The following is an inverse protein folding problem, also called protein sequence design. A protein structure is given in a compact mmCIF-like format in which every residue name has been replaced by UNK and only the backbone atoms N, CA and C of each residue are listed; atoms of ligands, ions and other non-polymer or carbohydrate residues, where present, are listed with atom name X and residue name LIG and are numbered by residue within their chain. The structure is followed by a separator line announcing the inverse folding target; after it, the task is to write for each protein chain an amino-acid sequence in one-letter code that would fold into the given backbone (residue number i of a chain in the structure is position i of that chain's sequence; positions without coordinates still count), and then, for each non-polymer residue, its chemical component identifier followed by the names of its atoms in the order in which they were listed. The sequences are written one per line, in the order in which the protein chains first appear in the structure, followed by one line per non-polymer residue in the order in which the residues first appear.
data_IF_490928940035
#
_entry.id   IF_490928940035
#
_cell.length_a   1.000
_cell.length_b   1.000
_cell.length_c   1.000
_cell.angle_alpha   90.00
_cell.angle_beta   90.00
_cell.angle_gamma   90.00
#
_symmetry.space_group_name_H-M   'P 1'
#
loop_
_entity.id
_entity.type
_entity.pdbx_description
1 polymer ?
#
# COMPACT_ATOMS: atom_id res chain seq x y z
N UNK A 1 -22.32 19.62 11.12
CA UNK A 1 -22.17 18.15 10.93
C UNK A 1 -21.19 17.74 9.55
N UNK A 2 -20.42 16.78 10.60
CA UNK A 2 -18.95 16.26 8.66
C UNK A 2 -19.88 15.61 8.21
N UNK A 3 -19.68 16.21 6.93
CA UNK A 3 -20.56 15.56 5.59
C UNK A 3 -19.94 14.24 5.38
N UNK A 4 -20.97 13.31 4.97
CA UNK A 4 -20.75 12.16 4.65
C UNK A 4 -19.79 11.61 3.51
N UNK A 5 -19.38 10.62 3.41
CA UNK A 5 -18.67 10.19 2.47
C UNK A 5 -19.32 10.15 1.03
N UNK A 6 -20.75 10.30 1.02
CA UNK A 6 -21.18 10.02 -0.20
C UNK A 6 -21.85 11.57 -0.63
N UNK A 7 -22.18 12.44 0.40
CA UNK A 7 -22.27 14.13 -0.14
C UNK A 7 -20.75 14.31 -0.46
N UNK A 8 -19.92 14.17 -0.38
CA UNK A 8 -18.77 14.58 -0.24
C UNK A 8 -18.10 13.79 -2.00
N UNK A 9 -18.62 12.60 -2.47
CA UNK A 9 -18.65 12.43 -3.55
C UNK A 9 -19.30 12.98 -4.66
N UNK A 10 -20.50 12.88 -4.25
CA UNK A 10 -21.74 13.90 -4.90
C UNK A 10 -21.13 15.42 -5.52
N UNK A 11 -20.51 16.06 -4.26
CA UNK A 11 -20.23 17.22 -4.45
C UNK A 11 -18.97 17.19 -5.45
N UNK A 12 -17.96 16.10 -5.32
CA UNK A 12 -17.06 15.83 -6.30
C UNK A 12 -17.80 15.87 -7.85
N UNK A 13 -18.50 14.84 -8.31
CA UNK A 13 -19.20 14.42 -9.17
C UNK A 13 -19.94 15.74 -9.81
N UNK A 14 -20.20 16.46 -9.38
CA UNK A 14 -20.62 17.61 -9.90
C UNK A 14 -19.84 19.25 -10.35
N UNK A 15 -18.72 19.08 -10.02
CA UNK A 15 -17.54 19.78 -10.51
C UNK A 15 -17.10 19.64 -11.90
N UNK A 16 -16.56 20.80 -12.19
CA UNK A 16 -16.04 20.93 -13.67
C UNK A 16 -15.15 19.91 -13.77
N UNK A 17 -14.56 19.28 -15.17
CA UNK A 17 -13.25 18.36 -15.01
C UNK A 17 -12.21 18.86 -14.62
N UNK A 18 -12.07 20.50 -14.78
CA UNK A 18 -10.54 20.80 -14.66
C UNK A 18 -10.14 20.78 -13.07
N UNK A 19 -11.80 21.27 -12.34
CA UNK A 19 -11.47 21.10 -10.54
C UNK A 19 -11.58 19.72 -10.42
N UNK A 20 -11.92 18.56 -10.70
CA UNK A 20 -12.48 17.05 -10.52
C UNK A 20 -10.99 16.90 -10.93
N UNK A 21 -9.82 17.16 -11.72
CA UNK A 21 -8.80 16.78 -12.40
C UNK A 21 -7.49 17.23 -10.76
N UNK A 22 -7.83 18.39 -10.40
CA UNK A 22 -7.18 19.07 -9.14
C UNK A 22 -7.04 17.96 -8.11
N UNK A 23 -8.36 17.89 -8.07
CA UNK A 23 -8.74 16.69 -6.74
C UNK A 23 -8.45 15.79 -6.70
N UNK A 24 -8.41 14.56 -8.23
CA UNK A 24 -8.29 13.39 -7.83
C UNK A 24 -6.49 13.54 -8.11
N UNK A 25 -6.05 14.78 -9.09
CA UNK A 25 -3.97 14.55 -8.90
C UNK A 25 -3.34 14.86 -7.23
N UNK A 26 -4.38 15.24 -5.97
CA UNK A 26 -4.01 15.43 -5.10
C UNK A 26 -4.33 14.49 -4.11
N UNK A 27 -5.25 13.35 -4.76
CA UNK A 27 -5.75 12.47 -4.07
C UNK A 27 -4.47 10.95 -4.19
N UNK A 28 -3.87 11.29 -5.28
CA UNK A 28 -3.08 10.36 -6.11
C UNK A 28 -1.65 10.64 -5.47
N UNK A 29 -1.31 11.63 -5.34
CA UNK A 29 -0.43 12.64 -4.64
C UNK A 29 0.04 11.54 -3.12
N UNK A 30 -0.99 11.56 -2.48
CA UNK A 30 -1.62 11.54 -0.92
C UNK A 30 -1.23 9.97 -0.88
N UNK A 31 -2.07 9.11 -1.93
CA UNK A 31 -1.65 7.94 -1.94
C UNK A 31 -0.11 7.17 -2.23
N UNK A 32 0.14 8.24 -3.26
CA UNK A 32 2.09 7.78 -3.64
C UNK A 32 2.80 7.86 -2.51
N UNK A 33 2.49 9.32 -1.39
CA UNK A 33 3.07 9.30 -0.46
C UNK A 33 3.38 7.95 0.92
N UNK A 34 1.78 7.85 1.13
CA UNK A 34 1.80 6.80 1.88
C UNK A 34 1.89 5.90 1.26
N UNK A 35 2.37 5.12 0.10
CA UNK A 35 2.43 3.76 -0.46
C UNK A 35 4.35 3.76 -0.77
N UNK A 36 4.97 5.40 -0.84
CA UNK A 36 6.40 5.37 -0.39
C UNK A 36 7.06 5.06 1.35
N UNK A 37 6.09 5.56 2.02
CA UNK A 37 6.35 5.85 3.17
C UNK A 37 6.38 4.09 3.75
N UNK A 38 5.49 3.46 3.32
CA UNK A 38 5.18 1.88 3.68
C UNK A 38 6.59 1.17 3.39
N UNK A 39 6.61 1.57 1.77
CA UNK A 39 7.95 1.07 1.30
C UNK A 39 9.21 1.52 1.78
N UNK A 40 9.22 2.47 2.13
CA UNK A 40 10.74 2.43 3.03
C UNK A 40 11.06 2.02 4.38
N UNK A 41 9.16 1.96 5.10
CA UNK A 41 9.24 0.98 6.74
C UNK A 41 9.95 -0.13 6.21
N UNK A 42 9.61 -1.43 4.88
CA UNK A 42 9.54 -2.36 4.83
C UNK A 42 11.01 -2.49 4.55
N UNK A 43 11.85 -2.13 4.05
CA UNK A 43 12.65 -1.68 3.10
C UNK A 43 14.03 -1.55 4.59
N UNK A 44 13.66 -0.49 5.46
CA UNK A 44 14.36 -0.26 6.53
C UNK A 44 14.10 -1.25 7.87
N UNK A 45 13.28 -2.24 7.71
CA UNK A 45 13.06 -3.35 8.34
C UNK A 45 13.63 -4.50 7.74
N UNK A 46 13.71 -4.93 6.35
CA UNK A 46 14.81 -5.97 6.12
C UNK A 46 16.12 -5.62 6.57
N UNK A 47 16.65 -4.10 5.93
CA UNK A 47 18.11 -4.09 6.07
C UNK A 47 18.34 -4.28 8.17
N UNK A 48 17.68 -3.71 9.00
CA UNK A 48 17.76 -4.09 10.02
C UNK A 48 17.83 -5.47 10.92
N UNK A 49 16.75 -6.41 9.90
CA UNK A 49 16.65 -7.89 10.52
C UNK A 49 16.81 -8.53 8.95
N UNK A 50 18.08 -8.74 8.52
CA UNK A 50 17.99 -9.62 7.23
C UNK A 50 18.14 -10.95 7.17
N UNK A 51 17.15 -11.28 6.54
CA UNK A 51 16.73 -12.66 7.00
C UNK A 51 17.62 -13.96 5.88
N UNK A 52 18.70 -14.54 6.15
CA UNK A 52 19.41 -15.24 5.30
C UNK A 52 18.96 -15.89 4.45
N UNK A 53 18.79 -16.11 3.39
CA UNK A 53 18.64 -16.81 1.82
C UNK A 53 18.83 -18.32 2.16
N UNK A 54 19.20 -18.97 2.90
CA UNK A 54 19.51 -20.30 3.81
C UNK A 54 18.53 -20.47 4.60
N UNK A 55 17.73 -19.35 5.42
CA UNK A 55 17.24 -20.16 6.26
C UNK A 55 15.47 -19.82 5.59
N UNK A 56 15.63 -19.25 4.49
CA UNK A 56 14.32 -19.38 4.09
C UNK A 56 14.08 -20.57 3.35
N UNK A 57 14.82 -20.76 2.71
CA UNK A 57 14.86 -22.18 1.93
C UNK A 57 14.47 -23.34 2.67
N UNK A 58 15.31 -23.50 4.13
CA UNK A 58 15.38 -24.44 5.05
C UNK A 58 13.71 -24.58 5.52
N UNK A 59 13.42 -23.57 5.92
CA UNK A 59 12.13 -23.34 6.03
C UNK A 59 10.60 -23.92 4.98
N UNK A 60 11.17 -23.72 3.53
CA UNK A 60 10.11 -23.88 2.56
C UNK A 60 10.62 -25.51 2.28
N UNK A 61 11.55 -25.94 2.41
CA UNK A 61 11.98 -27.38 2.60
C UNK A 61 10.86 -28.34 3.57
N UNK A 62 11.63 -28.09 5.17
CA UNK A 62 10.51 -28.21 5.77
C UNK A 62 8.89 -28.21 5.50
N UNK A 63 8.43 -27.20 5.21
CA UNK A 63 7.01 -27.49 4.54
C UNK A 63 6.96 -28.30 3.77
N UNK A 64 7.58 -28.28 2.47
CA UNK A 64 7.14 -29.25 1.60
C UNK A 64 7.15 -30.95 1.83
N UNK A 65 8.52 -30.72 2.74
CA UNK A 65 8.48 -32.25 3.11
C UNK A 65 7.07 -32.90 4.02
N UNK A 66 6.49 -31.72 4.81
CA UNK A 66 5.32 -32.09 5.65
C UNK A 66 3.93 -32.49 4.92
N UNK A 67 4.28 -32.02 3.48
CA UNK A 67 2.81 -31.78 2.85
C UNK A 67 3.35 -32.46 1.93
N UNK A 68 4.42 -33.37 1.03
CA UNK A 68 4.84 -34.33 -0.10
C UNK A 68 5.69 -35.25 0.43
N UNK A 69 5.99 -35.53 1.78
CA UNK A 69 6.70 -37.00 2.24
C UNK A 69 5.80 -37.93 2.68
#
# INVERSE_FOLDING_TARGET
MKPGLNEVWELITNLPYEEKKIIYKRMQDEVNSKLNDLLDKVNERTEQEPVEFDIITKEVEIVREKHHG
#
